data_IF_674202366129
#
_entry.id   IF_674202366129
#
_cell.length_a   1.000
_cell.length_b   1.000
_cell.length_c   1.000
_cell.angle_alpha   90.00
_cell.angle_beta   90.00
_cell.angle_gamma   90.00
#
_symmetry.space_group_name_H-M   'P 1'
#
loop_
_entity.id
_entity.type
_entity.pdbx_description
1 polymer ?
#
# COMPACT_ATOMS: atom_id res chain seq x y z
N UNK A 1 -29.45 30.88 12.50
CA UNK A 1 -28.30 30.34 13.13
C UNK A 1 -28.40 28.85 12.37
N UNK A 2 -27.65 28.40 11.46
CA UNK A 2 -28.15 26.84 10.97
C UNK A 2 -26.47 26.27 11.12
N UNK A 3 -26.29 25.39 12.18
CA UNK A 3 -25.20 24.76 11.79
C UNK A 3 -25.30 23.92 10.89
N UNK A 4 -24.43 23.46 9.56
CA UNK A 4 -23.76 22.91 8.61
C UNK A 4 -22.65 21.93 9.22
N UNK A 5 -23.04 20.73 9.27
CA UNK A 5 -21.80 19.84 10.04
C UNK A 5 -21.26 19.01 8.94
N UNK A 6 -19.85 19.88 8.51
CA UNK A 6 -19.32 18.98 7.09
C UNK A 6 -18.62 18.20 7.52
N UNK A 7 -18.87 16.67 7.23
CA UNK A 7 -18.43 15.70 6.85
C UNK A 7 -17.53 15.43 6.38
N UNK A 8 -16.65 15.69 5.92
CA UNK A 8 -15.31 15.33 4.73
C UNK A 8 -15.35 14.13 4.60
N UNK A 9 -16.04 13.28 3.40
CA UNK A 9 -15.92 12.30 2.78
C UNK A 9 -14.46 12.07 2.67
N UNK A 10 -13.83 10.87 3.37
CA UNK A 10 -12.85 10.19 2.26
C UNK A 10 -13.45 9.18 1.42
N UNK A 11 -12.93 10.03 0.74
CA UNK A 11 -13.00 9.07 -1.02
C UNK A 11 -12.07 8.03 -1.11
N UNK A 12 -12.61 6.82 -0.64
CA UNK A 12 -11.93 5.40 -0.64
C UNK A 12 -12.02 5.16 -1.96
N UNK A 13 -10.75 5.72 -3.04
CA UNK A 13 -9.93 5.62 -4.44
C UNK A 13 -9.33 4.59 -4.57
N UNK A 14 -9.47 3.73 -5.57
CA UNK A 14 -8.49 2.24 -6.42
C UNK A 14 -7.84 3.58 -7.38
N UNK A 15 -6.43 3.48 -6.68
CA UNK A 15 -5.73 4.28 -7.80
C UNK A 15 -4.58 2.86 -8.75
N UNK A 16 -4.89 3.11 -9.73
CA UNK A 16 -4.23 2.21 -10.71
C UNK A 16 -2.27 2.71 -10.69
N UNK A 17 -1.57 1.80 -10.09
CA UNK A 17 0.19 1.95 -9.72
C UNK A 17 0.80 1.61 -11.39
N UNK A 18 0.61 1.84 -12.39
CA UNK A 18 1.02 1.91 -13.47
C UNK A 18 2.13 2.72 -13.60
N UNK A 19 1.55 4.29 -13.60
CA UNK A 19 2.40 5.47 -13.87
C UNK A 19 2.89 6.04 -12.86
N UNK A 20 3.41 5.45 -11.76
CA UNK A 20 4.57 6.00 -10.61
C UNK A 20 5.11 5.02 -9.82
N UNK A 21 4.69 3.96 -10.40
CA UNK A 21 5.04 2.71 -8.92
C UNK A 21 6.56 2.16 -9.51
N UNK A 22 6.98 2.13 -10.65
CA UNK A 22 7.54 1.15 -11.57
C UNK A 22 8.95 2.27 -12.56
N UNK A 23 8.51 3.46 -12.34
CA UNK A 23 9.77 3.75 -13.58
C UNK A 23 11.15 3.78 -13.09
N UNK A 24 11.82 3.24 -13.42
CA UNK A 24 13.03 3.26 -13.71
C UNK A 24 13.37 4.62 -13.55
N UNK A 25 15.37 5.02 -12.61
CA UNK A 25 15.27 6.34 -11.89
C UNK A 25 15.54 7.49 -13.65
N UNK A 26 14.49 8.20 -13.38
CA UNK A 26 14.87 9.66 -13.98
C UNK A 26 15.91 10.60 -13.52
N UNK A 27 17.45 10.07 -13.69
CA UNK A 27 18.50 11.24 -13.16
C UNK A 27 17.85 12.89 -12.66
N UNK A 28 17.45 13.40 -11.65
CA UNK A 28 17.07 14.26 -11.93
C UNK A 28 16.09 15.28 -11.98
N UNK A 29 14.83 16.01 -10.85
CA UNK A 29 14.08 16.75 -11.10
C UNK A 29 12.34 16.01 -11.47
N UNK A 30 11.73 15.88 -10.80
CA UNK A 30 10.03 17.08 -11.18
C UNK A 30 9.68 16.90 -9.40
N UNK A 31 10.06 18.28 -8.80
CA UNK A 31 9.20 18.53 -7.80
C UNK A 31 7.85 19.11 -8.47
N UNK A 32 6.96 18.03 -8.52
CA UNK A 32 5.52 18.28 -8.86
C UNK A 32 4.23 17.49 -8.01
N UNK A 33 4.23 18.16 -6.93
CA UNK A 33 3.16 17.49 -6.21
C UNK A 33 3.19 17.92 -4.50
N UNK A 34 3.09 19.80 -4.18
CA UNK A 34 2.95 20.03 -3.02
C UNK A 34 4.58 20.08 -2.41
N UNK A 35 5.51 21.17 -2.21
CA UNK A 35 6.60 21.28 -1.98
C UNK A 35 7.44 20.37 -0.76
N UNK A 36 6.52 19.14 -0.28
CA UNK A 36 7.34 18.04 0.79
C UNK A 36 7.10 17.23 -0.25
N UNK A 37 6.48 16.53 -1.02
CA UNK A 37 6.30 14.74 -0.88
C UNK A 37 7.66 14.51 -1.74
N UNK A 38 8.55 13.67 -1.46
CA UNK A 38 9.29 12.93 -1.83
C UNK A 38 9.10 11.69 -2.25
N UNK A 39 10.16 10.77 -3.03
CA UNK A 39 9.77 9.16 -3.19
C UNK A 39 11.30 8.78 -2.40
N UNK A 40 10.31 7.42 -1.81
CA UNK A 40 11.62 7.14 -1.16
C UNK A 40 11.57 5.26 -1.64
N UNK A 41 12.78 5.08 -1.52
CA UNK A 41 12.84 3.48 -2.27
C UNK A 41 13.19 2.75 -1.80
N UNK A 42 12.83 1.23 -1.73
CA UNK A 42 12.80 0.40 -0.89
C UNK A 42 13.59 -0.66 -1.74
N UNK A 43 14.32 -1.44 -0.53
CA UNK A 43 15.25 -2.69 -1.88
C UNK A 43 14.56 -3.93 -0.80
N UNK A 44 14.78 -5.13 -1.74
CA UNK A 44 13.81 -6.60 -0.90
C UNK A 44 15.14 -7.47 -1.87
N UNK A 45 14.47 -8.10 -1.43
CA UNK A 45 15.18 -9.45 -2.18
C UNK A 45 13.68 -10.65 -2.92
N UNK A 46 13.82 -10.46 -4.58
CA UNK A 46 13.05 -11.11 -5.09
C UNK A 46 12.59 -12.24 -4.63
N UNK A 47 10.94 -13.01 -5.02
CA UNK A 47 10.70 -14.03 -4.55
C UNK A 47 10.67 -14.51 -5.70
N UNK A 48 11.37 -16.13 -5.90
CA UNK A 48 10.91 -17.28 -6.76
C UNK A 48 10.13 -17.56 -7.22
N UNK A 49 9.74 -17.34 -8.61
CA UNK A 49 8.68 -17.96 -9.41
C UNK A 49 7.66 -16.63 -9.32
N UNK A 50 8.11 -15.54 -8.83
CA UNK A 50 7.06 -14.33 -8.71
C UNK A 50 7.76 -13.19 -9.88
N UNK A 51 6.95 -11.78 -9.01
CA UNK A 51 7.74 -10.94 -10.04
C UNK A 51 9.41 -10.29 -9.96
N UNK A 52 10.40 -10.38 -10.75
CA UNK A 52 11.36 -10.16 -10.71
C UNK A 52 12.01 -8.67 -10.18
N UNK A 53 11.40 -8.08 -9.38
CA UNK A 53 12.05 -6.77 -8.97
C UNK A 53 12.20 -6.84 -7.53
N UNK A 54 13.34 -5.90 -7.36
CA UNK A 54 14.11 -6.02 -5.69
C UNK A 54 13.85 -5.02 -5.52
N UNK A 55 13.34 -3.71 -5.86
CA UNK A 55 13.04 -2.53 -5.34
C UNK A 55 11.66 -2.18 -5.73
N UNK A 56 11.41 -1.35 -4.85
CA UNK A 56 10.11 -0.25 -5.10
C UNK A 56 9.95 1.07 -4.87
N UNK A 57 9.66 2.33 -5.48
CA UNK A 57 9.56 3.14 -5.32
C UNK A 57 8.29 3.37 -4.31
N UNK A 58 7.99 3.94 -2.80
CA UNK A 58 6.95 4.82 -2.59
C UNK A 58 6.72 6.11 -2.44
N UNK A 59 5.62 6.72 -2.37
CA UNK A 59 5.56 8.19 -1.85
C UNK A 59 5.75 8.74 -0.61
N UNK A 60 6.05 9.79 -0.05
CA UNK A 60 6.24 10.14 0.98
C UNK A 60 6.35 11.69 1.15
N UNK A 61 5.78 11.76 2.26
CA UNK A 61 6.10 13.17 2.60
C UNK A 61 7.22 13.32 3.70
N UNK A 62 8.26 14.60 3.88
CA UNK A 62 9.58 14.78 4.72
C UNK A 62 8.75 15.13 6.01
N UNK A 63 9.03 14.63 7.11
CA UNK A 63 8.63 14.79 8.31
C UNK A 63 10.05 15.11 9.82
N UNK A 64 11.49 15.25 8.24
CA UNK A 64 12.68 15.52 9.23
C UNK A 64 13.80 15.62 8.02
N UNK A 65 15.15 16.08 8.89
CA UNK A 65 16.08 15.86 8.00
C UNK A 65 16.36 14.55 7.06
N UNK A 66 16.28 13.39 7.95
CA UNK A 66 16.18 11.86 7.32
C UNK A 66 15.11 10.92 7.50
N UNK A 67 14.26 11.63 7.77
CA UNK A 67 12.78 10.94 7.80
C UNK A 67 11.92 11.08 6.73
N UNK A 68 10.63 10.38 6.28
CA UNK A 68 9.53 10.40 5.74
C UNK A 68 8.56 9.74 6.25
N UNK A 69 7.02 10.07 6.26
CA UNK A 69 6.32 9.57 6.21
C UNK A 69 5.48 8.53 4.97
N UNK A 70 5.18 7.88 4.72
CA UNK A 70 4.75 6.86 3.84
C UNK A 70 3.30 7.30 3.46
N UNK A 71 3.15 7.58 2.18
CA UNK A 71 1.66 8.04 1.89
C UNK A 71 0.86 7.13 0.49
N UNK A 72 1.58 6.11 -0.08
CA UNK A 72 0.75 4.87 -0.63
C UNK A 72 1.20 4.01 0.15
N UNK A 73 0.45 2.79 -0.28
CA UNK A 73 0.37 1.04 -0.25
C UNK A 73 1.08 0.87 -0.73
N UNK A 74 2.18 -0.20 -0.01
CA UNK A 74 3.37 -0.70 -0.54
C UNK A 74 2.68 -2.10 -1.38
N UNK A 75 3.15 -2.54 -2.68
CA UNK A 75 3.06 -3.30 -3.72
C UNK A 75 3.67 -4.62 -3.58
N UNK A 76 5.17 -4.21 -3.18
CA UNK A 76 5.96 -5.10 -3.40
C UNK A 76 6.92 -4.93 -1.73
N UNK A 77 7.16 -4.48 -1.71
CA UNK A 77 7.82 -4.04 -0.15
C UNK A 77 7.39 -4.52 1.05
N UNK A 78 7.87 -5.54 1.84
CA UNK A 78 7.72 -5.94 2.93
C UNK A 78 7.69 -5.28 4.41
N UNK A 79 6.78 -5.49 5.58
CA UNK A 79 7.47 -4.93 6.68
C UNK A 79 7.29 -3.19 6.57
N UNK A 80 6.98 -2.72 6.05
CA UNK A 80 6.50 -1.57 5.92
C UNK A 80 4.70 -0.87 5.26
N UNK A 81 4.03 -0.23 6.03
CA UNK A 81 2.87 0.52 5.69
C UNK A 81 2.71 1.52 5.15
N UNK A 82 1.41 1.99 4.75
CA UNK A 82 0.76 3.60 4.64
C UNK A 82 0.98 4.24 5.92
N UNK A 83 1.34 5.36 6.33
CA UNK A 83 1.41 5.95 7.32
C UNK A 83 2.95 5.82 7.90
N UNK A 84 3.60 4.90 7.82
CA UNK A 84 4.85 4.35 8.78
C UNK A 84 5.62 5.68 8.12
N UNK A 85 6.82 5.77 9.40
CA UNK A 85 8.04 7.18 9.42
C UNK A 85 9.22 6.03 9.22
N UNK A 86 9.77 6.47 8.44
CA UNK A 86 10.78 5.58 7.46
C UNK A 86 12.19 6.66 8.22
N UNK A 87 13.38 5.92 7.88
CA UNK A 87 14.36 6.77 7.91
C UNK A 87 15.47 6.34 6.82
N UNK A 88 15.76 7.55 5.85
CA UNK A 88 16.46 7.28 4.67
C UNK A 88 18.02 7.59 4.42
N UNK A 89 18.06 7.07 3.73
CA UNK A 89 19.72 8.08 3.16
C UNK A 89 19.56 8.67 1.37
N UNK A 90 20.53 9.78 1.36
CA UNK A 90 20.25 9.61 -0.12
C UNK A 90 22.07 8.97 -0.80
N UNK A 91 21.71 8.18 -1.36
CA UNK A 91 23.12 7.74 -1.58
C UNK A 91 23.52 8.37 -3.00
N UNK A 92 24.85 7.80 -3.34
CA UNK A 92 25.31 8.43 -4.33
C UNK A 92 24.97 8.26 -6.11
N UNK A 93 23.85 7.40 -6.49
CA UNK A 93 22.60 7.70 -7.56
C UNK A 93 21.71 8.66 -6.73
N UNK A 94 21.89 9.45 -6.53
CA UNK A 94 20.91 10.50 -6.68
C UNK A 94 19.69 10.13 -5.76
N UNK A 95 19.43 8.56 -5.30
CA UNK A 95 18.04 8.04 -5.07
C UNK A 95 17.86 8.07 -3.29
N UNK A 96 17.04 8.40 -2.28
CA UNK A 96 16.75 8.00 -0.99
C UNK A 96 16.19 6.99 -1.10
N UNK A 97 17.03 5.89 -0.38
CA UNK A 97 16.62 4.65 0.32
C UNK A 97 16.73 4.43 1.59
N UNK A 98 15.19 3.95 1.95
CA UNK A 98 15.12 3.73 3.15
C UNK A 98 15.71 2.61 4.18
N UNK A 99 16.14 3.14 4.89
CA UNK A 99 17.41 2.17 5.92
C UNK A 99 16.70 1.28 7.05
N UNK A 100 15.15 2.34 7.21
CA UNK A 100 14.07 1.33 8.84
C UNK A 100 13.48 2.16 8.86
N UNK A 101 12.16 1.55 9.19
CA UNK A 101 11.25 1.99 10.06
C UNK A 101 11.35 2.62 11.49
N UNK A 102 11.14 4.25 11.83
CA UNK A 102 11.75 4.67 12.99
C UNK A 102 10.43 4.73 13.47
N UNK A 103 9.07 4.84 13.39
CA UNK A 103 7.58 4.90 13.24
C UNK A 103 6.46 3.74 12.80
N UNK A 104 6.07 3.21 13.54
CA UNK A 104 4.58 2.55 13.01
C UNK A 104 3.73 3.49 12.83
N UNK A 105 2.58 2.99 11.91
CA UNK A 105 1.47 3.81 11.74
C UNK A 105 0.19 3.51 12.65
N UNK A 106 0.15 1.87 12.99
CA UNK A 106 -0.20 0.79 13.36
C UNK A 106 -1.38 -0.05 12.27
N UNK A 107 -1.26 0.92 11.26
CA UNK A 107 -1.81 0.39 10.05
C UNK A 107 -1.12 -1.00 9.81
N UNK A 108 -1.98 -2.47 8.73
CA UNK A 108 -1.63 -3.28 7.98
C UNK A 108 -1.43 -2.97 6.28
N UNK A 109 -0.63 -3.90 6.03
CA UNK A 109 -1.14 -3.94 4.33
C UNK A 109 -0.96 -5.36 4.06
N UNK A 110 -2.24 -4.98 3.52
CA UNK A 110 -2.58 -6.80 2.94
C UNK A 110 -2.76 -7.10 1.82
N UNK A 111 -2.32 -7.65 0.58
CA UNK A 111 -2.62 -7.66 -0.49
C UNK A 111 -3.30 -8.98 -1.01
N UNK A 112 -3.95 -8.66 -1.60
CA UNK A 112 -5.05 -9.84 -2.65
C UNK A 112 -5.17 -9.56 -3.92
N UNK A 113 -4.94 -11.10 -4.57
CA UNK A 113 -4.63 -11.21 -6.33
C UNK A 113 -6.27 -12.29 -6.18
N UNK A 114 -6.77 -11.59 -7.36
CA UNK A 114 -7.65 -12.43 -7.41
C UNK A 114 -7.72 -13.71 -8.84
N UNK A 115 -8.05 -14.56 -8.09
CA UNK A 115 -8.19 -16.07 -8.69
C UNK A 115 -9.16 -15.98 -10.65
N UNK A 116 -8.13 -16.03 -11.52
CA UNK A 116 -8.47 -15.76 -12.67
C UNK A 116 -10.02 -16.09 -13.10
N UNK A 117 -10.00 -17.58 -12.61
CA UNK A 117 -11.22 -18.73 -12.61
C UNK A 117 -11.98 -18.74 -11.83
N UNK A 118 -12.36 -17.79 -10.71
CA UNK A 118 -13.28 -17.53 -9.44
C UNK A 118 -14.35 -16.34 -9.54
N UNK A 119 -15.09 -16.68 -8.70
CA UNK A 119 -16.51 -15.76 -8.94
C UNK A 119 -15.89 -14.21 -8.97
N UNK A 120 -15.20 -13.39 -9.09
CA UNK A 120 -14.66 -12.16 -9.02
C UNK A 120 -13.57 -11.90 -10.63
N UNK A 121 -13.39 -13.26 -11.14
CA UNK A 121 -12.57 -12.90 -11.96
C UNK A 121 -11.57 -12.42 -11.91
N UNK A 122 -10.54 -11.50 -12.97
CA UNK A 122 -9.11 -10.88 -13.12
C UNK A 122 -9.39 -9.34 -12.26
N UNK A 123 -10.76 -9.13 -11.96
CA UNK A 123 -11.45 -8.22 -11.59
C UNK A 123 -10.78 -7.22 -10.21
N UNK A 124 -9.52 -6.23 -10.14
CA UNK A 124 -9.07 -5.30 -9.16
C UNK A 124 -10.18 -4.58 -8.65
N UNK A 125 -11.28 -4.12 -9.63
CA UNK A 125 -12.00 -3.34 -8.66
C UNK A 125 -13.68 -4.02 -7.92
N UNK A 126 -13.87 -5.44 -8.42
CA UNK A 126 -14.89 -6.02 -7.79
C UNK A 126 -14.27 -6.69 -6.33
N UNK A 127 -12.69 -6.45 -6.19
CA UNK A 127 -11.83 -7.05 -5.40
C UNK A 127 -12.25 -5.54 -4.30
N UNK A 128 -11.81 -4.27 -4.64
CA UNK A 128 -11.72 -3.61 -3.82
C UNK A 128 -12.83 -2.98 -2.94
N UNK A 129 -14.20 -3.57 -4.03
CA UNK A 129 -15.69 -3.05 -3.55
C UNK A 129 -16.71 -4.39 -2.66
N UNK A 130 -15.32 -5.25 -2.05
CA UNK A 130 -15.28 -6.30 -1.14
C UNK A 130 -15.13 -5.18 0.26
N UNK A 131 -14.03 -4.79 -0.09
CA UNK A 131 -13.20 -3.84 0.64
C UNK A 131 -13.98 -2.39 1.38
N UNK A 132 -14.76 -1.97 0.55
CA UNK A 132 -15.59 -0.61 1.01
C UNK A 132 -16.35 -0.53 2.18
N UNK A 133 -17.22 -1.23 2.51
CA UNK A 133 -17.59 -1.08 3.63
C UNK A 133 -16.61 -0.98 5.10
N UNK A 134 -15.39 -0.93 4.96
CA UNK A 134 -13.97 -1.05 5.88
C UNK A 134 -13.42 0.31 5.70
N UNK A 135 -13.80 1.52 4.45
CA UNK A 135 -13.35 2.14 4.67
C UNK A 135 -11.83 2.93 4.21
N UNK A 136 -11.31 1.63 3.37
CA UNK A 136 -9.61 1.16 3.37
C UNK A 136 -9.28 1.67 2.19
N UNK A 137 -8.41 2.51 1.82
CA UNK A 137 -7.21 3.07 0.75
C UNK A 137 -6.59 1.94 0.09
N UNK A 138 -6.53 2.12 -1.70
CA UNK A 138 -5.97 0.59 -2.06
C UNK A 138 -5.23 1.25 -3.19
N UNK A 139 -4.65 0.56 -3.78
CA UNK A 139 -3.73 0.49 -5.20
C UNK A 139 -3.44 -0.80 -6.01
N UNK A 140 -3.47 -0.37 -7.26
CA UNK A 140 -3.96 -1.23 -7.95
C UNK A 140 -1.74 -1.74 -8.44
N UNK A 141 -1.31 -3.09 -9.02
CA UNK A 141 -0.64 -3.15 -9.51
C UNK A 141 -0.69 -2.83 -11.10
N UNK A 142 -1.36 -3.42 -11.81
CA UNK A 142 -1.63 -3.30 -13.11
C UNK A 142 -2.74 -3.79 -13.59
N UNK A 143 -3.15 -4.05 -14.65
CA UNK A 143 -4.72 -5.14 -15.50
C UNK A 143 -4.41 -5.95 -15.87
N UNK A 144 -2.62 -6.44 -16.13
CA UNK A 144 -2.06 -7.71 -16.27
C UNK A 144 -2.07 -8.46 -15.41
N UNK A 145 -1.61 -7.82 -13.89
CA UNK A 145 -1.44 -8.13 -12.99
C UNK A 145 -2.25 -8.28 -11.74
N UNK A 146 -3.64 -7.98 -11.73
CA UNK A 146 -4.82 -7.53 -10.83
C UNK A 146 -4.13 -7.32 -9.26
N UNK A 147 -3.33 -7.60 -8.27
CA UNK A 147 -2.81 -7.31 -7.14
C UNK A 147 -3.14 -6.15 -7.15
N UNK A 148 -4.41 -6.04 -5.75
CA UNK A 148 -4.86 -5.21 -4.85
C UNK A 148 -4.01 -5.44 -3.85
N UNK A 149 -3.17 -3.78 -3.42
CA UNK A 149 -2.61 -3.69 -1.97
C UNK A 149 -4.08 -2.79 -1.57
N UNK A 150 -3.70 -3.23 0.03
CA UNK A 150 -5.33 -2.60 0.77
C UNK A 150 -4.01 -2.07 1.83
N UNK A 151 -4.43 -0.83 2.36
CA UNK A 151 -4.47 0.43 3.79
C UNK A 151 -5.06 -0.23 4.96
N UNK A 152 -5.35 -1.41 5.78
CA UNK A 152 -5.64 -1.64 6.68
C UNK A 152 -5.70 -0.66 7.65
N UNK A 153 -6.57 0.06 8.52
CA UNK A 153 -6.26 1.21 9.49
C UNK A 153 -6.01 0.37 10.53
N UNK A 154 -5.15 0.98 11.43
CA UNK A 154 -4.84 0.55 12.87
C UNK A 154 -6.36 0.95 13.73
N UNK A 155 -7.48 1.68 13.66
CA UNK A 155 -8.45 1.15 14.20
C UNK A 155 -9.94 0.35 13.22
N UNK A 156 -9.68 -0.35 12.36
CA UNK A 156 -10.31 -1.12 11.76
C UNK A 156 -10.44 -2.55 12.66
N UNK A 157 -12.07 -3.12 11.96
CA UNK A 157 -12.72 -4.21 12.96
C UNK A 157 -11.54 -5.58 12.24
N UNK A 158 -10.50 -5.53 12.94
CA UNK A 158 -9.36 -6.17 11.99
C UNK A 158 -9.97 -7.65 12.20
N UNK A 159 -10.76 -8.38 12.51
CA UNK A 159 -11.44 -9.59 13.41
C UNK A 159 -12.47 -9.86 11.70
N UNK A 160 -13.25 -8.67 11.84
CA UNK A 160 -14.42 -9.00 10.19
C UNK A 160 -13.40 -8.80 9.23
N UNK A 161 -12.37 -8.05 8.91
CA UNK A 161 -11.48 -7.76 7.52
C UNK A 161 -10.66 -9.01 7.39
N UNK A 162 -10.42 -10.07 8.50
CA UNK A 162 -9.64 -11.46 8.34
C UNK A 162 -10.95 -12.21 8.35
N UNK A 163 -11.69 -12.08 8.90
CA UNK A 163 -12.72 -13.44 8.13
C UNK A 163 -13.20 -12.80 6.84
N UNK A 164 -13.49 -11.92 6.13
CA UNK A 164 -13.58 -11.45 4.92
C UNK A 164 -12.26 -12.28 3.81
N UNK A 165 -11.27 -11.42 4.27
CA UNK A 165 -9.89 -12.33 3.56
C UNK A 165 -9.69 -13.79 3.20
N UNK A 166 -10.39 -14.85 4.46
CA UNK A 166 -10.57 -15.89 4.65
C UNK A 166 -11.56 -16.63 4.19
N UNK A 167 -12.36 -15.84 4.09
CA UNK A 167 -14.10 -16.29 3.35
C UNK A 167 -13.70 -16.55 1.60
N UNK A 168 -13.37 -15.11 1.57
CA UNK A 168 -12.62 -15.18 -0.10
C UNK A 168 -11.74 -15.70 -0.69
N UNK A 169 -10.59 -16.10 -0.49
CA UNK A 169 -10.20 -17.24 -0.26
C UNK A 169 -10.27 -18.75 -0.55
N UNK A 170 -10.95 -19.02 0.94
CA UNK A 170 -12.07 -20.69 0.93
C UNK A 170 -12.87 -20.92 0.07
N UNK A 171 -13.85 -19.76 -0.33
CA UNK A 171 -14.65 -19.48 -1.60
C UNK A 171 -13.88 -19.66 -3.10
N UNK A 172 -12.63 -19.44 -3.46
CA UNK A 172 -12.04 -19.51 -4.17
C UNK A 172 -11.87 -17.97 -5.08
N UNK A 173 -12.08 -16.48 -4.31
CA UNK A 173 -12.35 -15.47 -4.86
C UNK A 173 -10.86 -14.78 -5.44
N UNK A 174 -9.88 -15.06 -4.65
CA UNK A 174 -8.42 -14.46 -4.18
C UNK A 174 -7.29 -15.78 -3.64
N UNK A 175 -6.54 -15.16 -3.67
CA UNK A 175 -5.15 -15.16 -2.36
C UNK A 175 -4.84 -14.38 -1.78
N UNK A 176 -4.51 -13.97 -0.68
CA UNK A 176 -3.91 -13.16 -0.20
C UNK A 176 -3.08 -13.23 1.01
N UNK A 177 -2.12 -11.93 1.24
CA UNK A 177 -0.86 -12.00 2.04
C UNK A 177 -0.96 -10.66 2.88
N UNK A 178 -0.95 -11.24 3.82
CA UNK A 178 -0.44 -9.62 5.10
C UNK A 178 1.10 -9.15 4.89
N UNK A 179 1.45 -8.46 4.30
CA UNK A 179 3.02 -7.75 4.07
C UNK A 179 3.57 -7.01 5.02
N UNK A 180 2.94 -6.52 5.93
CA UNK A 180 2.77 -5.73 7.50
C UNK A 180 1.76 -5.83 7.99
N UNK A 181 1.90 -6.13 9.25
CA UNK A 181 0.86 -6.50 10.15
C UNK A 181 1.76 -6.05 11.88
N UNK A 182 0.82 -6.06 12.76
CA UNK A 182 0.58 -5.49 14.19
C UNK A 182 0.21 -7.14 15.24
N UNK A 183 0.80 -7.04 16.32
CA UNK A 183 0.42 -7.79 17.44
C UNK A 183 -1.48 -7.46 17.10
N UNK A 184 -1.83 -6.81 17.24
CA UNK A 184 -3.56 -6.78 17.28
C UNK A 184 -3.89 -7.77 16.32
N UNK A 185 -3.15 -7.59 14.71
CA UNK A 185 -3.70 -8.27 13.79
C UNK A 185 -3.63 -9.90 13.98
N UNK A 186 -2.69 -9.84 15.38
CA UNK A 186 -2.19 -11.65 15.11
C UNK A 186 -3.08 -12.14 16.16
N UNK A 187 -3.48 -11.49 17.40
CA UNK A 187 -4.82 -11.48 17.74
C UNK A 187 -6.23 -10.96 17.68
N UNK A 188 -6.38 -11.20 16.68
CA UNK A 188 -7.81 -10.72 16.22
C UNK A 188 -8.39 -12.21 15.59
#
# INVERSE_FOLDING_TARGET
MSYASGIVGLETRLRLGHDRAVNLPDPVTNEIGDASQIKIWFRFVPREGWLPFDTEGLWATRVGADTARICNVPLLARGVAEGDVVRYQLNSDGLRWAVGRVEASGNCTVRVLPVSSGPLGRSAARVHEQFVPFGMGSEVYSAELPLVALTVPAGADLAEVKKLLILGQDEGWWHFEASCVTPEWHQA
#
